data_IF_955569343989
#
_entry.id   IF_955569343989
#
_cell.length_a   1.000
_cell.length_b   1.000
_cell.length_c   1.000
_cell.angle_alpha   90.00
_cell.angle_beta   90.00
_cell.angle_gamma   90.00
#
_symmetry.space_group_name_H-M   'P 1'
#
loop_
_entity.id
_entity.type
_entity.pdbx_description
1 polymer ?
#
# COMPACT_ATOMS: atom_id res chain seq x y z
N UNK A 1 -37.37 -20.05 -32.29
CA UNK A 1 -36.66 -20.05 -31.44
C UNK A 1 -35.94 -18.50 -30.37
N UNK A 2 -37.06 -17.79 -29.77
CA UNK A 2 -36.85 -16.44 -29.72
C UNK A 2 -37.74 -16.26 -28.05
N UNK A 3 -38.24 -17.50 -27.72
CA UNK A 3 -38.78 -17.52 -26.23
C UNK A 3 -37.39 -17.92 -25.01
N UNK A 4 -36.43 -18.52 -25.93
CA UNK A 4 -35.06 -18.79 -24.60
C UNK A 4 -34.39 -17.28 -24.45
N UNK A 5 -33.95 -16.83 -25.50
CA UNK A 5 -33.47 -15.10 -25.02
C UNK A 5 -34.25 -14.34 -24.62
N UNK A 6 -35.79 -14.50 -24.32
CA UNK A 6 -35.87 -13.43 -23.53
C UNK A 6 -36.41 -13.66 -22.20
N UNK A 7 -35.68 -15.03 -22.12
CA UNK A 7 -35.76 -15.13 -19.93
C UNK A 7 -33.92 -15.46 -19.80
N UNK A 8 -33.60 -15.23 -20.15
CA UNK A 8 -31.57 -14.98 -19.84
C UNK A 8 -31.39 -13.75 -19.60
N UNK A 9 -32.15 -12.47 -20.40
CA UNK A 9 -31.37 -11.28 -20.06
C UNK A 9 -32.02 -10.73 -18.43
N UNK A 10 -33.49 -11.09 -18.15
CA UNK A 10 -33.61 -10.61 -17.00
C UNK A 10 -33.06 -11.41 -15.85
N UNK A 11 -32.54 -12.61 -15.80
CA UNK A 11 -32.48 -13.52 -15.40
C UNK A 11 -30.70 -12.90 -15.07
N UNK A 12 -30.29 -12.55 -16.17
CA UNK A 12 -28.58 -11.80 -16.16
C UNK A 12 -28.38 -11.39 -15.00
N UNK A 13 -29.59 -10.12 -15.10
CA UNK A 13 -29.70 -8.51 -14.38
C UNK A 13 -29.85 -8.74 -13.11
N UNK A 14 -30.65 -9.73 -12.66
CA UNK A 14 -31.16 -9.99 -11.59
C UNK A 14 -29.85 -10.69 -10.26
N UNK A 15 -28.93 -11.14 -11.45
CA UNK A 15 -27.98 -11.73 -10.90
C UNK A 15 -26.82 -11.14 -10.61
N UNK A 16 -26.83 -9.88 -11.69
CA UNK A 16 -25.42 -8.81 -11.79
C UNK A 16 -26.19 -7.88 -10.55
N UNK A 17 -27.38 -7.35 -10.39
CA UNK A 17 -27.94 -6.84 -9.52
C UNK A 17 -27.65 -7.31 -7.64
N UNK A 18 -27.78 -8.64 -7.73
CA UNK A 18 -27.44 -9.05 -6.74
C UNK A 18 -26.19 -9.30 -6.20
N UNK A 19 -25.29 -9.39 -6.86
CA UNK A 19 -23.48 -9.43 -6.93
C UNK A 19 -23.19 -7.84 -6.53
N UNK A 20 -23.98 -6.97 -6.68
CA UNK A 20 -24.06 -5.53 -6.54
C UNK A 20 -24.56 -5.17 -5.09
N UNK A 21 -25.50 -5.84 -4.68
CA UNK A 21 -25.73 -5.86 -3.24
C UNK A 21 -25.30 -6.21 -2.51
N UNK A 22 -24.87 -7.75 -2.53
CA UNK A 22 -24.23 -8.61 -1.65
C UNK A 22 -22.84 -8.66 -1.69
N UNK A 23 -21.94 -7.70 -2.47
CA UNK A 23 -20.92 -7.92 -2.07
C UNK A 23 -20.22 -7.36 -1.33
N UNK A 24 -18.81 -7.59 -0.92
CA UNK A 24 -18.51 -7.42 0.14
C UNK A 24 -17.91 -5.55 0.05
N UNK A 25 -18.73 -4.85 1.17
CA UNK A 25 -18.96 -3.39 1.14
C UNK A 25 -18.13 -3.50 2.56
N UNK A 26 -16.48 -2.81 2.04
CA UNK A 26 -15.32 -2.79 3.09
C UNK A 26 -16.17 -1.08 3.71
N UNK A 27 -16.20 -1.11 5.08
CA UNK A 27 -16.83 0.00 6.01
C UNK A 27 -15.98 0.91 5.93
N UNK A 28 -15.62 2.07 5.77
CA UNK A 28 -14.95 3.37 5.63
C UNK A 28 -14.28 3.21 6.97
N UNK A 29 -12.97 3.05 7.18
CA UNK A 29 -12.09 3.06 8.09
C UNK A 29 -11.76 3.89 8.52
N UNK A 30 -11.19 4.43 9.94
CA UNK A 30 -10.30 5.73 10.44
C UNK A 30 -9.21 6.13 9.43
N UNK A 31 -8.57 7.08 8.90
CA UNK A 31 -7.66 7.08 9.07
C UNK A 31 -6.23 6.80 9.64
N UNK A 32 -5.06 6.11 9.08
CA UNK A 32 -3.87 5.41 9.94
C UNK A 32 -3.82 7.01 11.06
N UNK A 33 -3.04 6.88 11.69
CA UNK A 33 -2.53 7.24 13.22
C UNK A 33 -1.41 7.66 12.04
N UNK A 34 -1.15 9.00 12.83
CA UNK A 34 0.38 9.63 12.05
C UNK A 34 0.82 10.74 13.16
N UNK A 35 2.06 10.75 13.01
CA UNK A 35 3.06 11.53 13.80
C UNK A 35 3.56 12.94 13.24
N UNK A 36 3.21 13.88 13.40
CA UNK A 36 4.20 14.76 12.61
C UNK A 36 5.76 14.70 13.18
N UNK A 37 6.39 15.01 11.90
CA UNK A 37 7.92 15.25 12.25
C UNK A 37 7.98 17.13 11.45
N UNK A 38 8.62 17.35 12.79
CA UNK A 38 9.06 18.92 12.68
C UNK A 38 10.30 18.99 12.29
N UNK A 39 10.18 20.60 11.43
CA UNK A 39 11.35 20.99 10.89
C UNK A 39 12.57 20.66 11.91
N UNK A 40 13.72 20.04 11.51
CA UNK A 40 14.75 20.53 12.40
C UNK A 40 15.94 19.81 11.89
N UNK A 41 17.27 20.46 12.17
CA UNK A 41 18.48 20.00 11.49
C UNK A 41 18.68 18.44 12.47
N UNK A 42 19.25 17.41 12.17
CA UNK A 42 19.76 16.40 12.73
C UNK A 42 20.83 15.57 12.40
N UNK A 43 21.74 14.69 12.61
CA UNK A 43 22.85 14.38 12.55
C UNK A 43 22.80 12.72 11.94
N UNK A 44 22.88 12.11 10.65
CA UNK A 44 22.50 10.65 10.25
C UNK A 44 23.45 9.81 9.37
N UNK A 45 23.27 8.55 9.52
CA UNK A 45 24.37 7.98 9.07
C UNK A 45 23.75 7.41 7.95
N UNK A 46 23.71 7.83 6.60
CA UNK A 46 22.88 7.04 5.45
C UNK A 46 22.90 4.98 5.05
N UNK A 47 21.78 4.52 5.23
CA UNK A 47 22.25 3.30 4.83
C UNK A 47 22.93 2.38 3.66
N UNK A 48 23.65 1.99 3.34
CA UNK A 48 23.97 1.30 2.16
C UNK A 48 25.54 0.27 2.42
N UNK A 49 26.39 0.07 2.22
CA UNK A 49 27.46 0.10 2.19
C UNK A 49 28.66 0.90 1.86
N UNK A 50 29.37 0.93 2.93
CA UNK A 50 30.54 1.92 2.56
C UNK A 50 31.90 1.47 2.76
N UNK A 51 32.50 1.34 1.35
CA UNK A 51 34.02 0.98 2.10
C UNK A 51 35.13 1.89 1.98
N UNK A 52 36.07 1.45 2.78
CA UNK A 52 36.99 2.33 2.70
C UNK A 52 38.44 1.61 2.47
N UNK A 53 38.93 1.66 1.23
CA UNK A 53 40.34 0.84 0.64
C UNK A 53 39.70 -0.47 0.47
N UNK A 54 40.32 -2.06 0.84
CA UNK A 54 39.81 -3.09 1.10
C UNK A 54 38.75 -3.24 2.71
N UNK A 55 38.44 -1.75 3.26
CA UNK A 55 37.38 -2.55 4.74
C UNK A 55 36.39 -1.59 4.66
N UNK A 56 35.31 -2.58 5.29
CA UNK A 56 33.62 -1.96 5.40
C UNK A 56 34.08 -0.96 6.66
N UNK A 57 33.34 -0.37 6.06
CA UNK A 57 32.79 0.69 7.24
C UNK A 57 31.74 1.27 7.62
N UNK A 58 31.23 1.78 9.13
CA UNK A 58 30.19 2.51 8.63
C UNK A 58 29.66 4.22 7.68
N UNK A 59 28.47 3.93 7.28
CA UNK A 59 28.68 5.62 6.32
C UNK A 59 28.99 6.56 6.97
N UNK A 60 29.57 7.61 6.58
CA UNK A 60 30.32 9.03 7.23
C UNK A 60 28.85 9.71 7.66
N UNK A 61 28.88 10.10 8.85
CA UNK A 61 27.88 10.77 9.48
C UNK A 61 27.73 12.33 8.75
N UNK A 62 26.54 12.43 8.30
CA UNK A 62 26.19 13.80 7.76
C UNK A 62 25.56 14.11 8.50
N UNK A 63 25.60 15.56 7.85
CA UNK A 63 24.04 16.95 8.59
C UNK A 63 23.35 17.00 7.58
N UNK A 64 21.96 16.88 8.25
CA UNK A 64 20.87 16.78 7.26
C UNK A 64 20.06 18.20 8.07
N UNK A 65 19.01 18.08 7.04
CA UNK A 65 18.03 19.20 7.48
C UNK A 65 16.28 18.61 7.08
N UNK A 66 15.37 18.18 7.95
CA UNK A 66 14.25 18.53 7.70
C UNK A 66 13.22 19.92 7.45
N UNK A 67 13.18 19.93 6.21
CA UNK A 67 12.59 21.01 5.68
C UNK A 67 11.27 20.68 4.36
N UNK A 68 10.21 21.02 4.36
CA UNK A 68 9.37 21.42 5.22
C UNK A 68 9.08 20.22 6.33
N UNK A 69 8.55 20.42 8.03
CA UNK A 69 8.08 19.21 8.11
C UNK A 69 6.66 18.99 7.66
N UNK A 70 6.73 17.24 8.10
CA UNK A 70 5.55 16.47 7.47
C UNK A 70 4.84 15.77 8.81
N UNK A 71 3.94 15.25 8.28
CA UNK A 71 3.68 13.74 9.13
C UNK A 71 3.06 12.49 8.18
N UNK A 72 3.76 12.07 9.33
CA UNK A 72 3.89 10.44 8.31
C UNK A 72 3.43 9.24 9.01
N UNK A 73 2.84 8.07 8.80
CA UNK A 73 2.28 6.98 9.39
C UNK A 73 2.83 6.15 10.54
N UNK A 74 2.35 6.13 11.81
CA UNK A 74 3.12 5.75 12.86
C UNK A 74 3.47 4.51 12.78
N UNK A 75 3.02 3.65 12.22
CA UNK A 75 2.78 2.64 12.31
C UNK A 75 2.72 1.77 10.96
N UNK A 76 3.33 0.84 10.31
CA UNK A 76 3.40 0.17 8.91
C UNK A 76 2.36 -0.08 8.33
N UNK A 77 1.98 0.01 7.26
CA UNK A 77 0.48 -1.05 6.70
C UNK A 77 0.76 -1.97 7.13
N UNK A 78 -0.30 -2.77 7.87
CA UNK A 78 -0.54 -4.15 7.87
C UNK A 78 -0.76 -4.93 6.79
N UNK A 79 -0.94 -6.00 6.60
CA UNK A 79 -1.03 -7.34 5.78
C UNK A 79 -2.60 -6.69 5.42
N UNK A 80 -3.33 -6.85 6.29
CA UNK A 80 -4.70 -6.42 6.06
C UNK A 80 -5.09 -5.16 5.61
N UNK A 81 -4.54 -4.28 5.69
CA UNK A 81 -4.44 -2.69 5.54
C UNK A 81 -4.30 -2.86 3.82
N UNK A 82 -3.02 -3.21 3.41
CA UNK A 82 -2.69 -3.67 2.03
C UNK A 82 -3.72 -4.39 1.26
N UNK A 83 -4.03 -5.13 1.89
CA UNK A 83 -4.99 -6.64 1.16
C UNK A 83 -5.83 -6.02 0.79
N UNK A 84 -7.11 -4.89 1.78
CA UNK A 84 -7.45 -3.81 1.45
C UNK A 84 -7.51 -3.12 -0.19
N UNK A 85 -6.31 -2.77 0.27
CA UNK A 85 -6.28 -1.53 -0.93
C UNK A 85 -6.02 -2.11 -2.34
N UNK A 86 -5.56 -3.52 -2.43
CA UNK A 86 -5.47 -4.54 -3.29
C UNK A 86 -6.71 -4.94 -3.64
N UNK A 87 -7.57 -5.49 -2.69
CA UNK A 87 -9.45 -5.47 -2.93
C UNK A 87 -10.06 -4.60 -3.67
N UNK A 88 -9.95 -3.17 -3.19
CA UNK A 88 -10.04 -2.11 -3.50
C UNK A 88 -9.56 -1.21 -5.18
N UNK A 89 -8.93 -2.10 -5.79
CA UNK A 89 -8.19 -1.89 -6.42
C UNK A 89 -7.32 -0.56 -6.63
N UNK A 90 -6.85 0.09 -5.86
CA UNK A 90 -5.70 1.07 -5.42
C UNK A 90 -4.34 1.12 -5.21
N UNK A 91 -3.95 -0.40 -4.70
CA UNK A 91 -2.76 -1.26 -4.77
C UNK A 91 -2.85 -1.67 -5.67
N UNK A 92 -1.36 -2.24 -6.56
CA UNK A 92 -1.04 -2.86 -7.34
C UNK A 92 -1.05 -4.98 -6.18
N UNK A 93 -1.64 -5.90 -6.85
CA UNK A 93 -0.74 -7.11 -5.70
C UNK A 93 0.53 -7.23 -5.64
N UNK A 94 1.11 -7.89 -4.80
CA UNK A 94 1.96 -8.51 -5.02
C UNK A 94 2.42 -9.65 -5.89
N UNK A 95 3.73 -9.29 -6.95
CA UNK A 95 3.81 -10.51 -7.73
C UNK A 95 4.56 -11.49 -6.76
N UNK A 96 4.21 -12.98 -6.80
CA UNK A 96 4.99 -13.56 -6.25
C UNK A 96 6.57 -13.71 -7.04
N UNK A 97 7.20 -13.21 -5.93
CA UNK A 97 8.51 -12.27 -6.34
C UNK A 97 9.50 -13.65 -6.66
N UNK A 98 10.43 -13.30 -8.45
CA UNK A 98 11.20 -14.07 -8.86
C UNK A 98 12.48 -14.02 -8.10
N UNK A 99 12.65 -14.73 -6.64
CA UNK A 99 13.68 -14.83 -5.15
C UNK A 99 14.67 -15.48 -5.64
N UNK A 100 15.80 -14.88 -6.09
CA UNK A 100 16.92 -15.21 -6.47
C UNK A 100 17.28 -16.54 -5.22
N UNK A 101 18.07 -17.96 -5.89
CA UNK A 101 18.15 -18.76 -5.06
C UNK A 101 19.50 -18.49 -3.85
#
# INVERSE_FOLDING_TARGET
MHKATRISLPAAFAIAAAALLLGPRHPPEPAPETVALTARAFTFRPAGDYWQEARAIDAPARRERLQPGFEVMKYQVSQAEYARCVAEGDCLPLSEGDSPP
#
